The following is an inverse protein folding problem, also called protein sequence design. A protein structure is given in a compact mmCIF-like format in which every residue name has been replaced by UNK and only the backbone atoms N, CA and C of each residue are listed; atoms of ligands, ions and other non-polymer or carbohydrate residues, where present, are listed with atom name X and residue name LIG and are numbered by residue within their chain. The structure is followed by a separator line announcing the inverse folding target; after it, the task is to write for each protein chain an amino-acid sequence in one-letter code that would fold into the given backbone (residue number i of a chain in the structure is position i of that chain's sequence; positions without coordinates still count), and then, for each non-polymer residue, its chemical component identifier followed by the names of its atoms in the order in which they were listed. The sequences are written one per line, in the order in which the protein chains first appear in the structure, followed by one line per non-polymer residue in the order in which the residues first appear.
data_IF_979704200368
#
_entry.id   IF_979704200368
#
_cell.length_a   1.000
_cell.length_b   1.000
_cell.length_c   1.000
_cell.angle_alpha   90.00
_cell.angle_beta   90.00
_cell.angle_gamma   90.00
#
_symmetry.space_group_name_H-M   'P 1'
#
loop_
_entity.id
_entity.type
_entity.pdbx_description
1 polymer ?
#
# COMPACT_ATOMS: atom_id res chain seq x y z
N UNK A 1 2.17 -10.59 4.86
CA UNK A 1 0.80 -10.47 5.70
C UNK A 1 0.44 -9.04 5.51
N UNK A 2 -0.95 -8.25 5.21
CA UNK A 2 -1.17 -7.39 5.14
C UNK A 2 -1.31 -6.81 6.96
N UNK A 3 -1.53 -5.62 7.17
CA UNK A 3 -1.88 -5.27 8.76
C UNK A 3 -3.68 -5.29 9.06
N UNK A 4 -4.38 -6.36 9.41
CA UNK A 4 -5.63 -6.03 9.46
C UNK A 4 -5.99 -4.74 10.76
N UNK A 5 -6.71 -3.94 10.59
CA UNK A 5 -7.77 -3.24 11.16
C UNK A 5 -8.64 -2.52 11.73
N UNK A 6 -9.39 -2.43 12.56
CA UNK A 6 -10.48 -2.09 12.60
C UNK A 6 -11.16 -0.34 11.92
N UNK A 7 -12.42 0.18 11.96
CA UNK A 7 -12.41 1.07 11.49
C UNK A 7 -11.86 2.34 11.52
N UNK A 8 -11.10 2.30 12.82
CA UNK A 8 -10.72 3.55 13.69
C UNK A 8 -9.30 3.27 13.51
N UNK A 9 -8.66 2.49 12.29
CA UNK A 9 -7.25 2.20 12.05
C UNK A 9 -6.52 1.40 13.05
N UNK A 10 -7.35 0.83 14.02
CA UNK A 10 -6.33 0.08 15.10
C UNK A 10 -6.02 -1.19 14.55
N UNK A 11 -4.57 -1.49 14.73
CA UNK A 11 -4.35 -2.73 14.33
C UNK A 11 -5.10 -4.20 15.55
N UNK A 12 -6.09 -5.05 14.95
CA UNK A 12 -6.42 -5.88 15.24
C UNK A 12 -5.64 -7.45 14.56
N UNK A 13 -5.02 -7.80 13.69
CA UNK A 13 -4.49 -8.84 13.64
C UNK A 13 -3.79 -8.76 12.01
N UNK A 14 -3.62 -9.60 11.21
CA UNK A 14 -2.52 -10.04 9.75
C UNK A 14 -3.43 -11.28 8.73
N UNK A 15 -3.57 -10.72 7.86
CA UNK A 15 -3.82 -11.75 7.26
C UNK A 15 -3.07 -11.55 5.58
N UNK A 16 -3.49 -13.04 5.05
CA UNK A 16 -2.96 -13.03 3.87
C UNK A 16 -3.32 -11.74 2.83
N UNK A 17 -2.51 -11.62 1.84
CA UNK A 17 -3.35 -10.11 0.47
C UNK A 17 -4.05 -10.89 0.28
N UNK A 18 -4.41 -11.91 -0.69
CA UNK A 18 -5.58 -13.37 -1.34
C UNK A 18 -6.40 -12.83 -0.26
N UNK A 19 -6.95 -12.93 0.89
CA UNK A 19 -7.96 -13.17 1.77
C UNK A 19 -8.45 -11.94 2.45
N UNK A 20 -7.62 -10.48 2.17
CA UNK A 20 -7.77 -9.26 2.34
C UNK A 20 -8.27 -8.68 1.09
N UNK A 21 -8.25 -9.25 -0.41
CA UNK A 21 -8.68 -8.75 -1.48
C UNK A 21 -9.61 -9.27 -2.20
N UNK A 22 -10.20 -10.81 -1.47
CA UNK A 22 -11.27 -11.23 -1.71
C UNK A 22 -12.81 -10.71 -1.77
N UNK A 23 -13.58 -10.09 -2.52
CA UNK A 23 -14.76 -9.54 -2.37
C UNK A 23 -15.90 -10.38 -1.21
N UNK A 24 -15.86 -11.99 -1.48
CA UNK A 24 -16.31 -12.64 -0.65
C UNK A 24 -16.27 -12.45 1.01
N UNK A 25 -14.73 -12.44 1.19
CA UNK A 25 -14.37 -11.85 2.99
C UNK A 25 -14.77 -10.67 2.90
N UNK A 26 -14.61 -9.65 2.41
CA UNK A 26 -14.91 -8.21 2.36
C UNK A 26 -16.64 -7.98 2.83
N UNK A 27 -17.30 -8.92 1.57
CA UNK A 27 -18.80 -8.62 2.02
C UNK A 27 -19.30 -9.48 3.50
N UNK A 28 -18.38 -10.78 3.62
CA UNK A 28 -18.97 -11.65 4.82
C UNK A 28 -18.71 -11.36 5.81
N UNK A 29 -17.15 -10.72 6.12
CA UNK A 29 -16.74 -10.38 7.24
C UNK A 29 -16.37 -9.01 7.73
N UNK A 30 -16.87 -7.79 6.61
CA UNK A 30 -16.16 -6.69 6.64
C UNK A 30 -14.91 -6.74 7.13
N UNK A 31 -13.97 -7.36 6.53
CA UNK A 31 -12.25 -7.56 6.56
C UNK A 31 -11.82 -6.16 6.30
N UNK A 32 -11.11 -5.26 7.13
CA UNK A 32 -10.41 -4.48 6.91
C UNK A 32 -8.81 -4.34 6.74
N UNK A 33 -7.84 -3.64 5.80
CA UNK A 33 -6.66 -3.82 6.32
C UNK A 33 -5.66 -2.43 5.76
N UNK A 34 -4.95 -2.25 6.35
CA UNK A 34 -3.86 -1.38 6.21
C UNK A 34 -3.27 -0.90 4.96
N UNK A 35 -3.27 -0.10 4.28
CA UNK A 35 -2.88 0.44 2.86
C UNK A 35 -2.17 1.82 2.85
N UNK A 36 -1.65 2.07 2.28
CA UNK A 36 -0.89 3.45 1.90
C UNK A 36 -0.76 4.08 -0.05
N UNK A 37 -0.86 5.39 -0.24
CA UNK A 37 -1.23 5.55 -1.41
C UNK A 37 -0.30 6.67 -1.71
N UNK A 38 0.78 6.85 -2.15
CA UNK A 38 1.93 7.61 -2.69
C UNK A 38 1.34 8.66 -4.22
N UNK A 39 1.78 10.24 -3.43
CA UNK A 39 1.57 10.61 -4.76
C UNK A 39 3.16 11.83 -5.30
N UNK A 40 3.77 11.61 -5.59
CA UNK A 40 5.23 11.78 -6.12
C UNK A 40 5.41 13.25 -7.28
N UNK A 41 5.66 14.38 -6.88
CA UNK A 41 5.84 15.54 -7.86
C UNK A 41 7.16 15.60 -8.08
N UNK A 42 7.07 16.10 -8.97
CA UNK A 42 8.55 16.66 -10.07
C UNK A 42 8.81 18.13 -8.99
N UNK A 43 10.29 18.20 -9.36
CA UNK A 43 10.83 19.46 -8.34
C UNK A 43 10.42 20.53 -8.30
N UNK A 44 9.37 21.01 -9.12
CA UNK A 44 8.69 21.92 -9.68
C UNK A 44 7.28 22.01 -8.60
N UNK A 45 6.83 20.71 -8.29
CA UNK A 45 5.43 20.75 -7.98
C UNK A 45 4.46 20.51 -8.68
N UNK A 46 4.47 20.50 -10.20
CA UNK A 46 3.66 20.93 -11.10
C UNK A 46 3.41 19.55 -11.60
N UNK A 47 4.03 18.77 -11.80
CA UNK A 47 3.41 17.63 -12.83
C UNK A 47 3.88 16.29 -11.09
N UNK A 48 2.50 15.20 -11.58
CA UNK A 48 1.86 14.07 -10.48
C UNK A 48 2.15 12.82 -11.47
N UNK A 49 3.33 12.67 -10.74
CA UNK A 49 3.63 10.88 -11.60
C UNK A 49 2.50 9.73 -11.37
N UNK A 50 2.23 9.53 -12.76
CA UNK A 50 0.89 8.95 -12.25
C UNK A 50 1.83 7.45 -13.17
N UNK A 51 1.11 6.08 -13.00
CA UNK A 51 1.35 4.61 -12.78
C UNK A 51 0.31 4.19 -13.74
N UNK A 52 0.75 3.29 -14.90
CA UNK A 52 -0.42 2.39 -15.48
C UNK A 52 0.03 1.03 -15.21
N UNK A 53 -0.98 0.34 -14.33
CA UNK A 53 -0.46 -1.13 -13.94
C UNK A 53 -0.23 -1.47 -14.68
N UNK A 54 0.36 -2.87 -14.08
CA UNK A 54 0.95 -4.12 -15.20
C UNK A 54 -0.10 -4.90 -15.24
N UNK A 55 -0.11 -5.78 -16.67
CA UNK A 55 -1.42 -6.79 -16.84
C UNK A 55 -1.72 -7.84 -15.98
N UNK A 56 -0.55 -8.11 -15.13
CA UNK A 56 -0.37 -9.01 -14.41
C UNK A 56 -0.73 -9.05 -12.78
N UNK A 57 -1.42 -7.79 -12.79
CA UNK A 57 -1.88 -7.03 -11.25
C UNK A 57 -3.15 -8.02 -11.48
N UNK A 58 -3.38 -9.04 -10.09
CA UNK A 58 -4.62 -9.44 -10.21
C UNK A 58 -5.62 -8.43 -9.79
N UNK A 59 -5.83 -7.23 -9.02
CA UNK A 59 -6.71 -6.39 -9.14
C UNK A 59 -6.27 -4.98 -10.23
N UNK A 60 -7.40 -4.56 -10.46
CA UNK A 60 -7.13 -3.69 -11.83
C UNK A 60 -6.40 -3.57 -12.50
N UNK A 61 -5.67 -4.91 -13.57
CA UNK A 61 -4.70 -4.81 -14.60
C UNK A 61 -4.69 -3.49 -15.24
N UNK A 62 -3.87 -2.94 -15.87
CA UNK A 62 -3.93 -1.51 -16.73
C UNK A 62 -4.34 -0.59 -16.62
N UNK A 63 -5.06 -0.44 -15.53
CA UNK A 63 -5.73 0.82 -14.99
C UNK A 63 -4.75 1.95 -14.65
N UNK A 64 -4.61 2.97 -15.03
CA UNK A 64 -3.82 4.17 -14.75
C UNK A 64 -4.25 4.59 -13.32
N UNK A 65 -3.21 5.38 -11.99
CA UNK A 65 -3.77 5.09 -11.08
C UNK A 65 -2.33 6.32 -10.82
N UNK A 66 -2.86 6.68 -9.21
CA UNK A 66 -1.34 7.59 -8.85
C UNK A 66 -0.22 6.67 -8.96
N UNK A 67 0.97 7.47 -8.09
CA UNK A 67 2.51 7.15 -8.29
C UNK A 67 2.72 5.34 -7.77
N UNK A 68 2.28 5.33 -6.51
CA UNK A 68 2.39 3.97 -6.02
C UNK A 68 1.44 3.50 -4.62
N UNK A 69 0.49 2.67 -4.77
CA UNK A 69 -0.19 2.13 -4.26
C UNK A 69 -0.26 0.28 -2.87
N UNK A 70 0.46 0.73 -2.10
CA UNK A 70 0.24 -0.75 -1.38
C UNK A 70 -0.07 -0.73 -0.02
N UNK A 71 0.56 -2.48 0.61
CA UNK A 71 0.29 -2.06 2.04
C UNK A 71 1.30 -2.21 2.54
N UNK A 72 1.70 -1.52 4.17
CA UNK A 72 2.39 -2.06 5.11
C UNK A 72 2.26 -3.38 5.23
N UNK A 73 3.00 -4.03 5.75
CA UNK A 73 3.75 -5.66 5.76
C UNK A 73 3.40 -5.83 7.12
N UNK A 74 2.89 -6.97 8.07
CA UNK A 74 2.62 -7.23 9.56
C UNK A 74 3.83 -7.42 9.79
N UNK A 75 5.25 -6.61 9.74
CA UNK A 75 6.69 -6.75 10.33
C UNK A 75 6.52 -5.88 11.14
N UNK A 76 7.89 -6.15 11.84
CA UNK A 76 8.35 -4.66 13.36
C UNK A 76 8.70 -3.88 12.60
N UNK A 77 9.60 -3.95 11.28
CA UNK A 77 9.56 -2.69 10.73
C UNK A 77 8.56 -1.58 10.10
N UNK A 78 7.27 -2.31 9.72
CA UNK A 78 6.11 -1.51 9.51
C UNK A 78 5.08 -1.35 10.21
N UNK A 79 5.55 -1.38 11.59
CA UNK A 79 4.52 -1.94 12.66
C UNK A 79 4.35 -0.69 13.23
N UNK A 80 5.33 0.25 12.86
CA UNK A 80 5.70 1.09 13.97
C UNK A 80 4.17 2.35 13.26
N UNK A 81 4.15 2.77 14.25
CA UNK A 81 2.64 3.74 14.07
C UNK A 81 2.91 5.00 14.31
N UNK A 82 4.32 5.31 15.72
CA UNK A 82 4.64 6.89 15.88
C UNK A 82 5.25 7.50 14.10
N UNK A 83 4.59 8.57 14.27
CA UNK A 83 5.01 9.36 12.55
C UNK A 83 4.39 8.79 11.51
N UNK A 84 3.61 7.70 11.53
CA UNK A 84 3.39 6.84 10.52
C UNK A 84 4.52 6.16 10.30
N UNK A 85 5.34 6.25 10.41
CA UNK A 85 6.78 5.97 10.13
C UNK A 85 6.81 4.30 9.26
N UNK A 86 6.11 3.22 10.03
CA UNK A 86 6.26 1.72 9.51
C UNK A 86 5.25 2.00 8.22
N UNK A 87 4.28 3.30 7.87
CA UNK A 87 3.69 3.13 6.17
C UNK A 87 4.84 4.17 5.36
N UNK A 88 5.71 4.81 5.75
CA UNK A 88 6.75 5.64 5.09
C UNK A 88 7.42 4.21 4.56
N UNK A 89 7.86 3.79 5.59
CA UNK A 89 8.89 2.87 5.18
C UNK A 89 8.35 1.52 3.96
N UNK A 90 7.41 1.18 4.18
CA UNK A 90 6.10 0.31 3.47
C UNK A 90 6.53 0.79 1.67
N UNK A 91 6.12 2.16 2.27
CA UNK A 91 5.97 3.36 0.65
C UNK A 91 7.25 3.24 -0.03
N UNK A 92 8.51 3.41 1.14
CA UNK A 92 9.97 3.17 0.11
C UNK A 92 10.16 1.98 -0.13
N UNK A 93 10.14 1.07 0.42
CA UNK A 93 9.99 -0.40 -0.28
C UNK A 93 9.43 -0.35 -1.47
N UNK A 94 8.17 -0.20 -1.64
CA UNK A 94 7.42 -0.24 -2.72
C UNK A 94 7.70 0.94 -4.33
N UNK A 95 7.97 1.89 -3.67
CA UNK A 95 8.64 2.83 -4.74
C UNK A 95 9.94 2.39 -5.36
N UNK A 96 11.16 1.54 -4.70
CA UNK A 96 11.85 1.28 -5.25
C UNK A 96 11.54 -0.19 -5.77
N UNK A 97 10.67 -0.73 -5.58
CA UNK A 97 10.48 -2.41 -5.90
C UNK A 97 9.29 -2.26 -7.23
N UNK A 98 8.56 -0.74 -7.09
CA UNK A 98 7.30 -0.70 -8.59
C UNK A 98 8.31 0.38 -9.58
N UNK A 99 9.18 0.86 -9.04
CA UNK A 99 9.41 1.92 -10.05
C UNK A 99 11.09 2.56 -10.00
N UNK A 100 11.77 1.27 -9.21
CA UNK A 100 13.33 1.76 -9.20
C UNK A 100 14.01 2.77 -8.73
N UNK A 101 12.83 3.48 -7.91
CA UNK A 101 13.56 4.92 -6.59
C UNK A 101 14.33 4.69 -5.29
N UNK A 102 15.70 4.64 -5.65
CA UNK A 102 16.37 4.06 -4.51
C UNK A 102 15.69 4.47 -3.00
N UNK A 103 15.86 3.79 -2.16
CA UNK A 103 15.33 4.17 -0.49
C UNK A 103 16.41 5.34 0.17
N UNK A 104 17.75 5.77 -0.83
CA UNK A 104 18.21 6.69 -0.42
C UNK A 104 18.51 8.26 -1.04
N UNK A 105 17.06 8.26 -1.48
CA UNK A 105 16.62 9.68 -2.01
C UNK A 105 15.77 10.17 -0.67
#
# INVERSE_FOLDING_TARGET
MCILVDENDNKIGAETKKNCHLMENIKKTNILHRAFSVFLFDKTGERLLLQQRAAEKITFPEYFTNTCCSHPLNTPTELIEQNQLGAKNAARRKLEHELGIPQSQ
#
